data_IF_132248104386
#
_entry.id   IF_132248104386
#
_cell.length_a   1.000
_cell.length_b   1.000
_cell.length_c   1.000
_cell.angle_alpha   90.00
_cell.angle_beta   90.00
_cell.angle_gamma   90.00
#
_symmetry.space_group_name_H-M   'P 1'
#
loop_
_entity.id
_entity.type
_entity.pdbx_description
1 polymer ?
#
# COMPACT_ATOMS: atom_id res chain seq x y z
N UNK A 1 0.47 72.39 -71.33
CA UNK A 1 0.54 72.74 -69.97
C UNK A 1 -0.35 71.82 -69.21
N UNK A 2 -0.47 70.76 -68.96
CA UNK A 2 -1.50 70.36 -67.85
C UNK A 2 -1.47 71.17 -66.21
N UNK A 3 -2.86 71.35 -66.17
CA UNK A 3 -3.38 72.25 -65.40
C UNK A 3 -2.62 71.37 -63.88
N UNK A 4 -2.05 72.37 -62.78
CA UNK A 4 -1.85 71.95 -61.55
C UNK A 4 -2.35 70.50 -60.96
N UNK A 5 -3.49 70.59 -60.93
CA UNK A 5 -4.39 69.26 -60.98
C UNK A 5 -3.88 68.01 -61.53
N UNK A 6 -4.13 68.25 -62.94
CA UNK A 6 -3.70 67.01 -63.27
C UNK A 6 -2.26 66.26 -63.08
N UNK A 7 -1.48 66.99 -63.05
CA UNK A 7 -0.05 66.42 -62.76
C UNK A 7 -0.26 65.98 -61.29
N UNK A 8 -0.67 66.53 -60.36
CA UNK A 8 -1.40 65.98 -59.21
C UNK A 8 -1.59 64.55 -59.21
N UNK A 9 -3.20 64.32 -59.74
CA UNK A 9 -3.48 63.01 -60.02
C UNK A 9 -2.58 61.86 -60.98
N UNK A 10 -1.98 62.48 -61.63
CA UNK A 10 -1.27 61.61 -62.53
C UNK A 10 0.02 61.15 -61.64
N UNK A 11 0.72 61.72 -60.74
CA UNK A 11 1.55 61.45 -60.18
C UNK A 11 1.26 60.39 -59.03
N UNK A 12 -0.21 60.51 -58.21
CA UNK A 12 -1.20 59.69 -57.04
C UNK A 12 -0.97 58.26 -58.16
N UNK A 13 -1.49 58.38 -59.54
CA UNK A 13 -2.10 57.27 -59.92
C UNK A 13 -0.91 56.41 -60.24
N UNK A 14 0.01 57.20 -60.57
CA UNK A 14 1.41 56.11 -61.16
C UNK A 14 2.13 55.49 -59.90
N UNK A 15 2.39 56.13 -58.53
CA UNK A 15 2.74 55.92 -57.88
C UNK A 15 2.25 55.27 -56.23
N UNK A 16 1.01 54.49 -56.63
CA UNK A 16 0.33 54.24 -55.41
C UNK A 16 0.58 52.68 -55.45
N UNK A 17 0.70 51.62 -54.74
CA UNK A 17 1.04 50.59 -54.36
C UNK A 17 -0.27 49.77 -54.61
N UNK A 18 -1.56 49.73 -55.22
CA UNK A 18 -2.67 49.39 -55.38
C UNK A 18 -3.20 49.28 -57.12
N UNK A 19 -3.13 48.24 -57.47
CA UNK A 19 -3.56 48.62 -58.99
C UNK A 19 -4.82 49.24 -59.24
N UNK A 20 -5.03 50.31 -60.24
CA UNK A 20 -5.70 50.78 -60.23
C UNK A 20 -6.35 50.35 -61.95
N UNK A 21 -7.57 50.30 -61.70
CA UNK A 21 -8.32 50.32 -63.16
C UNK A 21 -9.58 51.20 -63.44
N UNK A 22 -9.81 51.85 -64.55
CA UNK A 22 -11.11 52.45 -64.34
C UNK A 22 -11.86 51.75 -65.82
N UNK A 23 -13.16 51.91 -65.70
CA UNK A 23 -13.71 51.08 -66.37
C UNK A 23 -15.19 52.03 -67.31
N UNK A 24 -15.39 52.13 -68.08
CA UNK A 24 -16.67 52.51 -68.64
C UNK A 24 -18.05 51.95 -68.15
N UNK A 25 -19.53 52.51 -68.49
CA UNK A 25 -20.18 51.75 -68.19
C UNK A 25 -20.76 50.30 -68.75
N UNK A 26 -19.74 50.15 -69.94
CA UNK A 26 -19.79 48.81 -70.84
C UNK A 26 -19.23 47.94 -69.86
N UNK A 27 -18.50 48.19 -69.00
CA UNK A 27 -17.27 47.56 -68.61
C UNK A 27 -15.79 47.17 -69.56
N UNK A 28 -15.49 47.89 -70.39
CA UNK A 28 -14.70 48.34 -71.03
C UNK A 28 -13.40 49.39 -70.25
N UNK A 29 -12.15 48.79 -70.25
CA UNK A 29 -11.23 49.31 -69.78
C UNK A 29 -10.45 50.15 -70.00
N UNK A 30 -10.50 51.31 -69.62
CA UNK A 30 -10.31 53.37 -70.15
C UNK A 30 -9.22 53.27 -70.06
N UNK A 31 -8.34 53.58 -68.82
CA UNK A 31 -7.53 53.44 -67.89
C UNK A 31 -6.68 52.52 -66.91
N UNK A 32 -5.64 52.05 -66.71
CA UNK A 32 -5.00 51.73 -65.69
C UNK A 32 -3.87 52.17 -65.25
N UNK A 33 -3.25 51.73 -64.15
CA UNK A 33 -1.99 52.53 -63.53
C UNK A 33 -0.78 51.58 -63.45
N UNK A 34 0.62 51.86 -63.38
CA UNK A 34 1.56 50.98 -63.72
C UNK A 34 1.82 49.70 -62.97
N UNK A 35 1.21 49.93 -61.59
CA UNK A 35 0.83 48.78 -60.38
C UNK A 35 0.00 47.55 -61.06
N UNK A 36 -1.20 47.79 -61.09
CA UNK A 36 -2.15 47.41 -62.08
C UNK A 36 -1.71 46.83 -63.61
N UNK A 37 -0.80 47.14 -63.83
CA UNK A 37 -0.46 46.12 -65.23
C UNK A 37 0.88 45.21 -64.71
N UNK A 38 1.45 45.50 -64.25
CA UNK A 38 2.64 44.57 -63.74
C UNK A 38 1.85 43.20 -62.51
N UNK A 39 1.23 43.81 -61.98
CA UNK A 39 0.00 42.88 -61.04
C UNK A 39 -0.65 41.53 -62.26
N UNK A 40 -1.34 42.08 -63.25
CA UNK A 40 -1.43 41.35 -64.09
C UNK A 40 -1.17 41.17 -65.57
N UNK A 41 0.67 41.37 -64.73
CA UNK A 41 0.90 40.51 -66.29
C UNK A 41 1.12 41.53 -67.35
N UNK A 42 0.43 42.71 -68.07
CA UNK A 42 0.26 43.19 -69.05
C UNK A 42 1.44 44.61 -69.52
N UNK A 43 1.46 44.74 -70.85
CA UNK A 43 2.17 45.96 -70.83
C UNK A 43 1.24 47.21 -70.78
N UNK A 44 1.98 48.67 -70.93
CA UNK A 44 1.03 50.01 -70.49
C UNK A 44 0.28 49.92 -71.98
N UNK A 45 -1.15 50.26 -71.80
CA UNK A 45 -1.80 50.40 -72.68
C UNK A 45 -2.05 49.38 -73.52
N UNK A 46 -2.03 48.01 -73.32
CA UNK A 46 -2.76 46.47 -73.45
C UNK A 46 -3.64 46.28 -72.84
N UNK A 47 -4.19 46.91 -71.83
CA UNK A 47 -6.03 46.55 -71.07
C UNK A 47 -6.76 47.79 -71.89
N UNK A 48 -6.54 48.74 -72.68
CA UNK A 48 -7.20 50.00 -73.02
C UNK A 48 -8.43 49.32 -73.74
N UNK A 49 -9.39 49.39 -73.53
CA UNK A 49 -10.37 48.82 -74.75
C UNK A 49 -10.99 47.73 -74.53
N UNK A 50 -9.74 46.42 -73.90
CA UNK A 50 -10.61 45.19 -73.67
C UNK A 50 -11.87 45.18 -72.16
N UNK A 51 -12.11 44.13 -72.54
CA UNK A 51 -13.50 43.86 -70.99
C UNK A 51 -12.73 43.30 -69.73
N UNK A 52 -12.75 44.10 -68.79
CA UNK A 52 -12.56 43.60 -67.55
C UNK A 52 -12.68 42.17 -66.79
N UNK A 53 -13.24 41.53 -67.76
CA UNK A 53 -13.43 39.86 -67.70
C UNK A 53 -12.42 39.11 -68.21
N UNK A 54 -11.65 39.81 -68.93
CA UNK A 54 -10.12 39.32 -69.18
C UNK A 54 -8.92 39.44 -67.43
N UNK A 55 -9.53 40.01 -66.69
CA UNK A 55 -8.45 39.87 -65.23
C UNK A 55 -9.44 38.96 -64.50
N UNK A 56 -10.10 38.24 -64.92
CA UNK A 56 -11.14 37.04 -64.14
C UNK A 56 -10.98 35.55 -64.60
N UNK A 57 -10.96 35.07 -63.53
CA UNK A 57 -10.84 33.49 -63.94
C UNK A 57 -11.85 33.29 -64.63
N UNK A 58 -11.71 32.32 -65.80
CA UNK A 58 -12.65 32.11 -66.99
C UNK A 58 -14.22 31.39 -66.42
N UNK A 59 -14.09 30.78 -65.26
CA UNK A 59 -15.07 29.94 -64.10
C UNK A 59 -16.15 31.10 -63.62
N UNK A 60 -15.39 32.25 -63.41
CA UNK A 60 -16.26 33.31 -62.89
C UNK A 60 -16.95 34.43 -63.78
N UNK A 61 -16.23 33.93 -64.89
CA UNK A 61 -16.40 35.62 -65.86
C UNK A 61 -17.88 35.83 -66.39
N UNK A 62 -18.30 34.71 -66.81
CA UNK A 62 -20.06 35.13 -66.71
C UNK A 62 -21.05 35.29 -65.80
N UNK A 63 -20.78 34.86 -64.94
CA UNK A 63 -21.09 35.64 -63.05
C UNK A 63 -20.92 37.31 -62.70
N UNK A 64 -19.58 37.30 -63.25
CA UNK A 64 -18.98 38.74 -62.71
C UNK A 64 -20.03 39.57 -64.12
N UNK A 65 -20.01 39.57 -65.02
CA UNK A 65 -20.91 40.11 -66.11
C UNK A 65 -22.34 40.44 -64.99
N UNK A 66 -22.87 39.36 -64.61
CA UNK A 66 -24.46 39.80 -64.04
C UNK A 66 -24.25 40.95 -63.26
N UNK A 67 -23.15 40.68 -61.75
CA UNK A 67 -22.89 41.37 -60.83
C UNK A 67 -22.35 42.69 -61.51
N UNK A 68 -21.41 43.20 -62.61
CA UNK A 68 -21.33 44.35 -63.20
C UNK A 68 -22.35 45.19 -63.46
N UNK A 69 -23.43 44.40 -64.06
CA UNK A 69 -24.86 45.06 -64.38
C UNK A 69 -25.37 45.39 -63.57
N UNK A 70 -25.77 44.77 -62.07
CA UNK A 70 -26.49 44.97 -61.03
C UNK A 70 -25.86 45.91 -60.61
N UNK A 71 -24.76 45.91 -60.32
CA UNK A 71 -23.62 47.47 -59.56
C UNK A 71 -23.85 48.76 -60.61
N UNK A 72 -23.93 48.65 -61.80
CA UNK A 72 -24.14 49.26 -62.75
C UNK A 72 -26.16 50.10 -62.39
N UNK A 73 -26.61 49.54 -61.86
CA UNK A 73 -27.85 49.94 -61.99
C UNK A 73 -28.37 50.77 -60.30
N UNK A 74 -27.39 50.16 -59.08
CA UNK A 74 -27.12 50.67 -58.09
C UNK A 74 -26.03 50.95 -57.50
N UNK A 75 -25.20 51.88 -58.11
CA UNK A 75 -23.46 51.49 -57.53
C UNK A 75 -23.49 52.39 -56.15
N UNK A 76 -22.81 51.68 -55.76
CA UNK A 76 -22.08 51.30 -54.30
C UNK A 76 -21.37 51.25 -53.73
N UNK A 77 -20.27 52.36 -53.25
CA UNK A 77 -18.82 52.05 -52.44
C UNK A 77 -18.54 50.76 -51.72
N UNK A 78 -18.33 49.93 -52.31
CA UNK A 78 -18.19 48.55 -51.64
C UNK A 78 -16.98 48.04 -51.71
N UNK A 79 -16.00 46.92 -50.81
CA UNK A 79 -15.56 46.07 -50.77
C UNK A 79 -16.12 44.95 -52.02
N UNK A 80 -15.29 44.15 -53.14
CA UNK A 80 -16.10 43.19 -53.12
C UNK A 80 -15.61 42.08 -52.97
N UNK A 81 -16.79 40.79 -52.82
CA UNK A 81 -16.17 39.35 -52.61
C UNK A 81 -16.92 39.59 -50.95
N UNK A 82 -17.75 39.81 -49.95
CA UNK A 82 -18.09 39.78 -48.87
C UNK A 82 -18.01 38.24 -48.27
N UNK A 83 -16.25 37.75 -47.84
CA UNK A 83 -15.91 37.05 -46.67
C UNK A 83 -15.99 35.72 -48.01
N UNK A 84 -15.75 36.12 -49.37
CA UNK A 84 -15.42 35.26 -50.00
C UNK A 84 -13.45 35.59 -51.10
N UNK A 85 -12.96 34.78 -51.12
CA UNK A 85 -12.21 34.75 -51.63
C UNK A 85 -11.67 35.08 -53.43
N UNK A 86 -11.94 36.15 -53.83
CA UNK A 86 -11.71 36.99 -55.24
C UNK A 86 -10.33 36.18 -55.60
N UNK A 87 -10.30 35.83 -57.15
CA UNK A 87 -9.26 35.50 -57.85
C UNK A 87 -9.18 36.43 -58.85
N UNK A 88 -8.21 37.37 -59.75
CA UNK A 88 -7.06 37.50 -60.42
C UNK A 88 -6.60 36.41 -61.76
N UNK A 89 -6.89 37.03 -62.60
CA UNK A 89 -6.16 36.22 -63.50
C UNK A 89 -5.02 36.82 -64.38
N UNK A 90 -4.03 36.72 -64.54
CA UNK A 90 -2.70 37.37 -65.16
C UNK A 90 -3.07 37.23 -66.87
N UNK A 91 -1.86 37.72 -67.73
CA UNK A 91 -2.04 37.44 -68.75
C UNK A 91 -1.65 36.17 -69.27
N UNK A 92 -0.28 35.41 -68.53
CA UNK A 92 0.15 33.81 -68.57
C UNK A 92 -0.63 33.19 -68.35
N UNK A 93 -2.23 33.29 -67.32
CA UNK A 93 -3.21 31.99 -67.24
C UNK A 93 -3.36 32.15 -65.90
N UNK A 94 -2.04 32.40 -65.05
CA UNK A 94 -2.14 32.04 -63.49
C UNK A 94 -3.43 32.96 -62.49
N UNK A 95 -4.22 32.17 -61.82
CA UNK A 95 -4.48 32.45 -60.95
C UNK A 95 -4.29 32.77 -59.56
N UNK A 96 -4.29 34.01 -58.93
CA UNK A 96 -3.86 34.74 -57.87
C UNK A 96 -5.11 35.38 -56.80
N UNK A 97 -4.97 35.53 -55.82
CA UNK A 97 -5.92 36.02 -54.88
C UNK A 97 -5.85 37.37 -54.68
N UNK A 98 -6.62 37.65 -54.63
CA UNK A 98 -6.97 39.82 -54.87
C UNK A 98 -8.15 39.87 -53.89
N UNK A 99 -7.85 41.27 -53.31
CA UNK A 99 -8.75 42.02 -52.86
C UNK A 99 -9.50 43.49 -53.86
N UNK A 100 -10.19 43.46 -53.90
CA UNK A 100 -11.29 44.31 -55.15
C UNK A 100 -11.91 45.22 -54.30
N UNK A 101 -11.93 46.53 -54.13
CA UNK A 101 -12.86 47.61 -53.82
C UNK A 101 -13.23 48.36 -54.99
N UNK A 102 -14.29 48.26 -54.82
CA UNK A 102 -15.09 49.83 -56.31
C UNK A 102 -15.60 50.96 -55.69
N UNK A 103 -15.52 51.93 -56.41
CA UNK A 103 -15.78 53.45 -56.64
C UNK A 103 -16.13 53.44 -57.96
N UNK A 104 -17.41 54.77 -58.22
CA UNK A 104 -18.18 55.39 -59.16
C UNK A 104 -17.42 56.53 -59.11
N UNK A 105 -17.74 56.89 -60.75
CA UNK A 105 -17.93 58.83 -60.47
C UNK A 105 -18.57 58.73 -61.55
N UNK A 106 -19.44 60.22 -61.79
CA UNK A 106 -19.97 60.36 -63.44
C UNK A 106 -19.27 61.83 -63.75
N UNK A 107 -19.52 61.58 -65.38
CA UNK A 107 -18.85 62.47 -65.93
C UNK A 107 -19.85 63.34 -67.07
N UNK A 108 -19.93 63.94 -67.50
CA UNK A 108 -20.84 64.24 -69.00
C UNK A 108 -20.81 63.27 -70.25
N UNK A 109 -19.97 62.25 -69.96
CA UNK A 109 -19.26 61.03 -71.32
C UNK A 109 -19.97 60.03 -70.49
N UNK A 110 -20.86 59.83 -69.06
CA UNK A 110 -21.27 58.29 -68.34
C UNK A 110 -20.78 58.44 -67.11
N UNK A 111 -21.21 57.61 -66.89
CA UNK A 111 -20.78 57.01 -65.37
C UNK A 111 -19.23 55.99 -65.89
N UNK A 112 -18.53 55.87 -64.77
CA UNK A 112 -17.12 55.29 -64.76
C UNK A 112 -16.86 54.42 -63.28
N UNK A 113 -16.50 53.42 -63.56
CA UNK A 113 -15.95 52.54 -62.12
C UNK A 113 -14.42 52.77 -61.78
N UNK A 114 -14.17 52.85 -60.80
CA UNK A 114 -12.75 52.68 -60.32
C UNK A 114 -12.61 51.13 -59.60
N UNK A 115 -11.90 50.37 -60.00
CA UNK A 115 -11.52 49.22 -59.33
C UNK A 115 -10.35 49.25 -58.37
N UNK A 116 -10.21 49.14 -57.43
CA UNK A 116 -8.73 48.71 -56.64
C UNK A 116 -8.29 47.72 -56.30
N UNK A 117 -7.09 47.15 -56.75
CA UNK A 117 -6.55 45.49 -56.50
C UNK A 117 -5.55 45.53 -56.17
N UNK A 118 -5.59 44.76 -54.98
CA UNK A 118 -4.66 44.32 -54.11
C UNK A 118 -4.07 42.52 -54.28
N UNK A 119 -2.97 42.48 -54.06
CA UNK A 119 -2.89 41.24 -54.20
C UNK A 119 -2.38 40.55 -52.79
N UNK A 120 -2.99 39.30 -52.02
CA UNK A 120 -3.33 38.88 -50.86
C UNK A 120 -2.55 37.87 -51.05
N UNK A 121 -1.55 37.06 -52.16
CA UNK A 121 -0.78 36.26 -52.32
C UNK A 121 -0.04 35.73 -51.13
N UNK A 122 0.93 36.65 -50.41
CA UNK A 122 1.57 36.37 -49.19
C UNK A 122 0.58 36.26 -48.10
N UNK A 123 -0.36 36.80 -47.67
CA UNK A 123 -1.31 37.02 -46.93
C UNK A 123 -1.94 35.57 -46.96
N UNK A 124 -2.66 35.00 -48.27
CA UNK A 124 -3.41 33.68 -48.06
C UNK A 124 -2.67 32.81 -48.20
N UNK A 125 -1.71 32.20 -48.23
CA UNK A 125 -0.45 31.37 -47.83
C UNK A 125 -0.24 31.35 -46.39
N UNK A 126 0.37 32.75 -45.79
CA UNK A 126 0.93 32.28 -44.61
C UNK A 126 -0.69 32.05 -43.85
N UNK A 127 -1.93 32.50 -43.90
CA UNK A 127 -2.69 32.28 -43.28
C UNK A 127 -4.01 30.84 -43.52
N UNK A 128 -3.14 29.97 -44.48
CA UNK A 128 -3.05 28.73 -44.75
C UNK A 128 -2.23 27.55 -43.70
N UNK A 129 -0.86 27.89 -44.24
CA UNK A 129 0.15 27.71 -42.83
C UNK A 129 -0.41 27.90 -41.42
N UNK A 130 -0.71 28.79 -40.91
CA UNK A 130 -1.52 29.44 -39.90
C UNK A 130 -2.51 27.94 -39.54
N UNK A 131 -3.30 27.89 -40.55
CA UNK A 131 -4.13 26.60 -39.75
C UNK A 131 -3.56 25.52 -39.95
N UNK A 132 -3.16 24.89 -40.87
CA UNK A 132 -2.07 23.72 -40.78
C UNK A 132 -1.55 23.58 -39.82
N UNK A 133 -0.55 24.47 -39.36
CA UNK A 133 0.28 24.44 -37.89
C UNK A 133 -0.59 24.25 -36.47
N UNK A 134 -1.83 24.91 -36.71
CA UNK A 134 -2.74 24.62 -35.43
C UNK A 134 -3.37 23.34 -35.63
N UNK A 135 -3.85 22.38 -36.98
CA UNK A 135 -4.58 21.39 -36.62
C UNK A 135 -3.19 20.28 -36.00
N UNK A 136 -2.28 20.54 -36.27
CA UNK A 136 -0.77 19.55 -35.95
C UNK A 136 -0.72 19.98 -34.41
N UNK A 137 -0.52 20.96 -33.93
CA UNK A 137 -0.64 21.51 -32.70
C UNK A 137 -1.64 20.84 -31.52
N UNK A 138 -3.18 21.03 -32.67
CA UNK A 138 -3.91 20.34 -31.35
C UNK A 138 -3.66 18.82 -31.41
N UNK A 139 -3.79 17.98 -32.39
CA UNK A 139 -3.45 16.67 -32.53
C UNK A 139 -2.13 16.35 -31.38
N UNK A 140 -1.06 16.95 -31.63
CA UNK A 140 0.29 16.46 -30.42
C UNK A 140 -0.52 16.89 -29.02
N UNK A 141 -0.84 18.07 -28.85
CA UNK A 141 -1.63 18.25 -27.97
C UNK A 141 -2.26 17.06 -26.85
N UNK A 142 -3.49 16.54 -27.73
CA UNK A 142 -4.69 16.25 -27.66
C UNK A 142 -3.87 14.04 -27.08
N UNK A 143 -2.59 14.04 -28.02
CA UNK A 143 -1.65 12.93 -27.78
C UNK A 143 -0.70 12.74 -26.82
N UNK A 144 -0.38 13.99 -26.19
CA UNK A 144 0.51 14.41 -25.29
C UNK A 144 -0.19 14.14 -24.10
N UNK A 145 -1.55 14.61 -24.13
CA UNK A 145 -2.72 14.65 -22.83
C UNK A 145 -2.75 13.41 -22.65
N UNK A 146 -3.80 12.38 -23.50
CA UNK A 146 -3.83 10.98 -23.18
C UNK A 146 -2.61 9.90 -22.55
N UNK A 147 -1.45 10.51 -23.24
CA UNK A 147 -0.30 10.03 -22.97
C UNK A 147 0.52 10.20 -21.16
N UNK A 148 -0.25 11.33 -21.09
CA UNK A 148 0.18 12.07 -19.66
C UNK A 148 -0.59 10.99 -18.43
N UNK A 149 -1.51 11.18 -19.25
CA UNK A 149 -3.10 10.60 -18.48
C UNK A 149 -2.69 9.27 -18.03
N UNK A 150 -2.55 8.12 -19.01
CA UNK A 150 -1.72 6.51 -19.12
C UNK A 150 -0.57 6.84 -18.45
N UNK A 151 0.04 7.47 -18.62
CA UNK A 151 1.63 7.36 -17.60
C UNK A 151 1.41 7.30 -15.96
N UNK A 152 0.61 8.54 -15.88
CA UNK A 152 0.06 8.96 -14.18
C UNK A 152 -0.75 7.96 -13.78
N UNK A 153 -1.57 7.29 -14.42
CA UNK A 153 -2.25 5.76 -14.26
C UNK A 153 -1.65 4.94 -14.01
N UNK A 154 -0.26 4.49 -14.58
CA UNK A 154 0.65 3.48 -14.44
C UNK A 154 1.46 3.85 -12.74
N UNK A 155 1.57 5.30 -12.89
CA UNK A 155 2.52 5.35 -11.85
C UNK A 155 1.73 5.22 -10.66
N UNK A 156 0.56 5.74 -10.64
CA UNK A 156 -0.26 5.89 -9.27
C UNK A 156 -0.43 4.10 -8.78
N UNK A 157 -0.62 3.41 -9.56
CA UNK A 157 -0.57 1.79 -9.02
C UNK A 157 0.41 1.22 -8.82
N UNK A 158 1.59 2.12 -9.36
CA UNK A 158 2.71 1.45 -9.07
C UNK A 158 3.05 1.99 -7.97
N UNK A 159 3.19 3.23 -7.51
CA UNK A 159 3.29 3.79 -6.21
C UNK A 159 2.49 3.18 -4.98
N UNK A 160 0.61 2.59 -5.50
CA UNK A 160 0.15 1.68 -4.26
C UNK A 160 0.73 0.75 -4.01
N UNK A 161 0.91 -0.38 -5.42
CA UNK A 161 1.94 -1.47 -4.67
C UNK A 161 2.66 -1.29 -4.04
N UNK A 162 3.77 -0.67 -4.40
CA UNK A 162 4.88 -0.09 -3.26
C UNK A 162 4.84 0.40 -2.02
N UNK A 163 3.75 0.86 -2.01
CA UNK A 163 3.21 1.38 -0.67
C UNK A 163 2.51 -0.39 0.04
N UNK A 164 1.90 -1.10 -0.26
CA UNK A 164 1.48 -1.98 0.20
C UNK A 164 2.44 -3.46 0.22
N UNK A 165 3.13 -3.00 -0.53
CA UNK A 165 4.91 -4.25 -0.09
C UNK A 165 5.66 -3.55 1.45
N UNK A 166 5.67 -2.06 1.06
CA UNK A 166 6.62 -1.73 1.97
C UNK A 166 5.97 -1.98 3.26
N UNK A 167 4.13 -1.99 3.75
CA UNK A 167 3.53 -2.19 4.97
C UNK A 167 3.65 -3.52 5.13
N UNK A 168 3.50 -4.35 4.39
CA UNK A 168 3.63 -6.01 4.67
C UNK A 168 5.17 -6.20 4.91
N UNK A 169 6.12 -5.69 4.54
CA UNK A 169 7.58 -5.96 4.90
C UNK A 169 8.08 -5.39 6.74
N UNK A 170 7.39 -4.12 6.74
CA UNK A 170 7.76 -3.40 7.91
C UNK A 170 6.72 -4.65 8.67
N UNK A 171 5.32 -5.07 8.68
CA UNK A 171 5.22 -6.14 9.51
C UNK A 171 5.75 -7.47 9.59
N UNK A 172 6.49 -7.93 8.25
CA UNK A 172 7.38 -8.89 8.56
C UNK A 172 8.53 -8.93 9.67
N UNK A 173 9.35 -7.91 9.50
CA UNK A 173 10.57 -7.16 10.04
C UNK A 173 10.20 -7.32 11.66
N UNK A 174 8.78 -6.54 11.99
CA UNK A 174 8.46 -6.25 13.45
C UNK A 174 8.36 -7.60 14.06
N UNK A 175 7.69 -8.92 13.67
CA UNK A 175 7.52 -10.12 13.86
C UNK A 175 8.68 -10.81 14.11
N UNK A 176 9.80 -10.40 13.11
CA UNK A 176 11.07 -11.02 13.18
C UNK A 176 12.02 -10.77 14.43
N UNK A 177 11.69 -9.06 14.63
CA UNK A 177 12.15 -8.78 15.86
C UNK A 177 11.92 -9.37 17.05
N UNK A 178 10.83 -9.48 16.97
CA UNK A 178 10.04 -10.09 18.39
C UNK A 178 10.79 -11.24 18.74
N UNK A 179 10.44 -12.30 17.80
CA UNK A 179 11.11 -13.66 17.56
C UNK A 179 12.80 -13.51 18.08
N UNK A 180 13.15 -12.34 17.39
CA UNK A 180 14.68 -12.83 17.77
C UNK A 180 14.73 -12.56 19.43
N UNK A 181 14.39 -11.34 19.72
CA UNK A 181 14.29 -11.08 21.43
C UNK A 181 14.00 -12.29 22.10
N UNK A 182 12.74 -12.65 21.90
CA UNK A 182 12.15 -13.95 22.60
C UNK A 182 13.45 -14.96 22.06
N UNK A 183 14.11 -15.68 21.30
CA UNK A 183 14.87 -16.41 21.13
C UNK A 183 16.22 -15.86 21.82
N UNK A 184 16.57 -14.99 22.08
CA UNK A 184 17.85 -14.32 22.65
C UNK A 184 17.43 -14.47 24.08
N UNK A 185 16.49 -13.72 25.46
CA UNK A 185 15.65 -14.22 26.03
C UNK A 185 15.89 -15.34 26.37
N UNK A 186 15.27 -16.40 25.61
CA UNK A 186 15.39 -17.83 26.01
C UNK A 186 17.12 -18.65 26.25
N UNK A 187 17.69 -18.11 25.27
CA UNK A 187 19.40 -18.47 25.42
C UNK A 187 19.96 -18.09 26.52
N UNK A 188 19.92 -16.45 27.30
CA UNK A 188 20.38 -15.85 28.42
C UNK A 188 19.63 -16.76 29.13
N UNK A 189 18.22 -16.87 29.43
CA UNK A 189 18.08 -17.52 30.70
C UNK A 189 18.37 -19.54 30.99
N UNK A 190 17.98 -19.53 29.68
CA UNK A 190 18.88 -21.20 29.79
C UNK A 190 19.85 -21.47 30.13
N UNK A 191 20.94 -20.60 29.88
CA UNK A 191 22.29 -20.47 30.35
C UNK A 191 22.39 -19.74 31.96
N UNK A 192 21.53 -19.34 32.23
CA UNK A 192 21.24 -19.00 33.57
C UNK A 192 20.88 -20.32 34.68
N UNK A 193 19.73 -20.79 34.13
CA UNK A 193 19.46 -21.85 35.20
C UNK A 193 19.69 -22.66 34.67
N UNK A 194 21.07 -22.93 33.87
CA UNK A 194 22.03 -24.54 33.83
C UNK A 194 23.22 -24.54 34.98
N UNK A 195 23.52 -22.85 35.08
CA UNK A 195 24.15 -22.67 35.70
C UNK A 195 24.68 -22.89 37.05
N UNK A 196 23.16 -22.57 37.49
CA UNK A 196 23.15 -22.69 39.12
C UNK A 196 23.48 -24.05 39.32
N UNK A 197 22.59 -24.88 38.84
CA UNK A 197 22.52 -26.04 39.72
C UNK A 197 24.14 -27.42 39.09
N UNK A 198 24.33 -26.40 38.05
CA UNK A 198 26.20 -27.31 37.97
C UNK A 198 26.69 -26.55 38.93
N UNK A 199 27.00 -25.67 39.34
CA UNK A 199 27.73 -24.67 40.27
C UNK A 199 27.53 -25.22 41.66
N UNK A 200 26.09 -26.13 42.16
CA UNK A 200 25.97 -26.72 42.98
C UNK A 200 26.42 -28.08 43.20
N UNK A 201 26.28 -29.20 41.65
CA UNK A 201 26.80 -29.97 42.05
C UNK A 201 28.73 -30.08 41.93
N UNK A 202 29.00 -29.14 41.28
CA UNK A 202 30.37 -28.80 41.46
C UNK A 202 31.07 -28.59 42.31
N UNK A 203 30.29 -27.79 43.81
CA UNK A 203 30.65 -27.40 44.61
C UNK A 203 30.91 -28.47 45.83
N UNK A 204 29.54 -29.36 46.24
CA UNK A 204 29.24 -30.50 46.84
C UNK A 204 29.59 -31.45 46.64
N UNK A 205 30.39 -31.83 45.05
CA UNK A 205 31.27 -32.63 44.79
C UNK A 205 33.16 -32.20 45.33
N UNK A 206 33.00 -31.03 45.16
CA UNK A 206 34.66 -31.01 45.86
C UNK A 206 34.45 -30.88 47.09
N UNK A 207 33.07 -30.07 47.97
CA UNK A 207 33.04 -30.98 49.61
C UNK A 207 32.78 -32.27 50.41
N UNK A 208 32.55 -33.10 49.11
CA UNK A 208 32.76 -34.62 49.48
C UNK A 208 33.96 -34.99 49.30
N UNK A 209 34.69 -34.66 48.43
CA UNK A 209 35.72 -34.89 48.61
C UNK A 209 36.93 -34.36 49.34
N UNK A 210 37.21 -33.31 50.56
CA UNK A 210 37.55 -33.14 51.55
C UNK A 210 37.08 -33.35 53.34
N UNK A 211 35.93 -34.20 52.71
CA UNK A 211 35.29 -35.16 53.97
C UNK A 211 35.40 -36.70 53.88
N UNK A 212 37.19 -37.19 54.53
CA UNK A 212 37.74 -37.99 54.43
C UNK A 212 37.20 -39.08 55.57
N UNK A 213 37.00 -38.35 56.99
CA UNK A 213 37.11 -38.98 57.57
C UNK A 213 35.48 -39.90 58.09
N UNK A 214 35.33 -41.03 58.90
CA UNK A 214 34.17 -41.24 59.43
C UNK A 214 32.95 -40.45 59.91
N UNK A 215 33.37 -39.92 60.71
CA UNK A 215 32.54 -38.62 61.43
C UNK A 215 31.62 -37.53 60.59
N UNK A 216 32.13 -37.36 59.64
CA UNK A 216 31.54 -36.62 58.08
C UNK A 216 30.91 -37.28 57.49
N UNK A 217 30.46 -38.89 57.55
CA UNK A 217 29.40 -39.10 56.81
C UNK A 217 28.29 -38.38 56.70
N UNK A 218 27.23 -37.91 57.53
CA UNK A 218 26.31 -37.32 57.39
C UNK A 218 26.17 -35.87 56.85
N UNK A 219 27.55 -35.76 56.71
CA UNK A 219 28.05 -34.52 55.84
C UNK A 219 28.22 -35.07 54.19
N UNK A 220 28.59 -35.76 54.27
CA UNK A 220 28.66 -36.34 52.69
C UNK A 220 26.93 -36.53 52.45
N UNK A 221 26.66 -37.23 53.43
CA UNK A 221 25.01 -37.94 52.62
C UNK A 221 24.35 -36.35 52.36
N UNK A 222 24.75 -35.23 53.20
CA UNK A 222 23.91 -33.79 52.94
C UNK A 222 24.28 -33.47 51.49
N UNK A 223 25.53 -33.23 50.97
CA UNK A 223 26.04 -32.91 50.15
C UNK A 223 25.45 -34.00 48.52
N UNK A 224 25.46 -35.48 48.99
CA UNK A 224 24.81 -36.54 48.06
C UNK A 224 23.27 -35.67 47.31
N UNK A 225 22.83 -36.00 48.84
CA UNK A 225 21.52 -35.61 48.76
C UNK A 225 21.37 -34.21 47.76
N UNK A 226 22.20 -32.95 47.41
CA UNK A 226 22.05 -32.02 47.24
C UNK A 226 22.52 -32.02 45.58
N UNK A 227 23.74 -32.98 45.31
CA UNK A 227 23.60 -33.13 43.77
C UNK A 227 22.29 -33.76 43.18
N UNK A 228 22.09 -35.22 44.00
CA UNK A 228 20.59 -35.89 43.37
C UNK A 228 19.72 -34.62 43.16
N UNK A 229 19.47 -33.74 43.97
CA UNK A 229 18.57 -32.06 43.64
C UNK A 229 18.89 -31.87 42.17
N UNK A 230 20.15 -31.05 42.17
CA UNK A 230 20.46 -30.47 41.55
C UNK A 230 20.36 -31.20 40.03
N UNK A 231 20.38 -32.20 39.80
CA UNK A 231 20.36 -33.34 38.30
C UNK A 231 18.90 -33.29 38.26
N UNK A 232 18.36 -34.12 39.20
CA UNK A 232 16.60 -33.59 38.85
C UNK A 232 15.81 -32.29 38.49
N UNK A 233 16.35 -31.30 39.10
CA UNK A 233 16.36 -29.70 38.57
C UNK A 233 16.77 -29.39 37.00
N UNK A 234 17.91 -30.21 36.79
CA UNK A 234 18.37 -29.99 34.98
C UNK A 234 17.81 -31.07 34.36
N UNK A 235 17.23 -31.88 35.17
CA UNK A 235 16.55 -32.79 34.12
C UNK A 235 15.07 -32.17 34.10
N UNK A 236 14.41 -31.59 35.01
CA UNK A 236 13.12 -30.95 34.76
C UNK A 236 13.18 -29.39 33.67
N UNK A 237 14.54 -28.78 33.96
CA UNK A 237 14.49 -27.95 32.84
C UNK A 237 14.65 -28.51 30.98
N UNK A 238 15.61 -29.26 31.20
CA UNK A 238 15.71 -30.23 29.56
C UNK A 238 14.34 -30.24 29.38
N UNK A 239 13.55 -31.07 29.88
CA UNK A 239 12.24 -31.64 29.46
C UNK A 239 11.45 -30.78 29.43
N UNK A 240 11.24 -29.61 29.93
CA UNK A 240 10.28 -28.44 29.34
C UNK A 240 10.81 -27.89 27.94
N UNK A 241 12.18 -27.47 28.12
CA UNK A 241 12.89 -27.12 26.79
C UNK A 241 12.85 -28.00 25.36
N UNK A 242 12.59 -29.28 25.91
CA UNK A 242 12.50 -30.30 25.04
C UNK A 242 10.91 -30.10 24.60
N UNK A 243 10.24 -29.80 25.40
CA UNK A 243 8.23 -30.07 25.93
C UNK A 243 8.17 -28.33 24.44
N UNK A 244 9.10 -27.77 24.70
CA UNK A 244 8.72 -26.17 24.28
C UNK A 244 8.66 -26.56 22.85
N UNK A 245 10.07 -27.11 22.07
CA UNK A 245 10.85 -26.98 21.12
C UNK A 245 9.81 -28.36 20.38
N UNK A 246 9.61 -29.29 21.06
CA UNK A 246 7.73 -30.24 19.85
C UNK A 246 7.17 -29.35 19.84
N UNK A 247 6.38 -28.75 20.59
CA UNK A 247 5.61 -27.82 20.53
C UNK A 247 5.31 -27.35 19.42
N UNK A 248 6.37 -26.19 19.25
CA UNK A 248 6.29 -24.75 18.34
C UNK A 248 7.10 -26.01 17.26
N UNK A 249 7.64 -27.08 16.77
CA UNK A 249 7.50 -27.57 15.57
C UNK A 249 5.91 -28.60 15.34
N UNK A 250 5.15 -28.53 15.60
CA UNK A 250 3.95 -29.53 15.56
C UNK A 250 4.27 -30.63 15.81
N UNK A 251 5.01 -31.10 16.66
CA UNK A 251 5.00 -32.32 16.61
C UNK A 251 4.46 -33.14 17.48
N UNK A 252 3.98 -32.72 18.08
CA UNK A 252 3.16 -33.13 19.07
C UNK A 252 1.42 -33.76 18.45
N UNK A 253 1.48 -35.28 18.16
CA UNK A 253 0.40 -35.73 17.98
C UNK A 253 -0.53 -36.15 18.96
N UNK A 254 -1.71 -35.38 18.90
CA UNK A 254 -2.81 -35.65 20.52
C UNK A 254 -3.57 -37.42 19.99
N UNK A 255 -2.52 -38.32 21.06
CA UNK A 255 -3.21 -39.69 21.43
C UNK A 255 -4.37 -39.70 22.52
N UNK A 256 -5.70 -39.50 21.87
CA UNK A 256 -6.65 -39.89 22.42
C UNK A 256 -7.18 -41.40 22.43
N UNK A 257 -7.23 -41.51 23.89
CA UNK A 257 -7.64 -42.64 24.53
C UNK A 257 -8.40 -42.68 25.63
N UNK A 258 -9.28 -43.42 25.76
CA UNK A 258 -9.95 -43.84 27.07
C UNK A 258 -8.98 -43.76 28.75
N UNK A 259 -8.96 -42.95 29.25
CA UNK A 259 -8.02 -42.54 30.46
C UNK A 259 -8.95 -42.69 32.01
N UNK A 260 -8.52 -43.57 32.84
CA UNK A 260 -9.19 -43.57 34.23
C UNK A 260 -8.17 -42.25 34.67
N UNK A 261 -8.96 -41.07 35.01
CA UNK A 261 -8.82 -39.38 35.10
C UNK A 261 -8.01 -39.83 36.75
N UNK A 262 -8.69 -40.36 37.44
CA UNK A 262 -8.64 -40.44 39.38
C UNK A 262 -7.22 -41.46 39.22
N UNK A 263 -7.34 -42.55 38.65
CA UNK A 263 -6.29 -43.23 39.31
C UNK A 263 -4.69 -42.73 38.89
N UNK A 264 -4.73 -42.10 37.21
CA UNK A 264 -3.69 -41.17 36.80
C UNK A 264 -3.51 -39.86 37.47
N UNK A 265 -4.26 -39.57 38.20
CA UNK A 265 -4.18 -38.04 39.28
C UNK A 265 -3.56 -38.47 40.46
N UNK A 266 -3.58 -39.43 41.05
CA UNK A 266 -3.51 -40.59 42.28
C UNK A 266 -2.24 -41.05 41.96
N UNK A 267 -1.58 -41.35 40.97
CA UNK A 267 -0.80 -41.48 40.55
C UNK A 267 0.90 -40.86 40.37
N UNK A 268 0.45 -39.22 39.84
CA UNK A 268 0.91 -38.24 40.24
C UNK A 268 0.89 -37.52 41.35
N UNK A 269 0.11 -37.95 42.27
CA UNK A 269 0.46 -37.62 44.08
C UNK A 269 1.42 -38.14 44.25
N UNK A 270 0.99 -39.18 44.35
CA UNK A 270 1.88 -40.42 44.96
C UNK A 270 3.42 -40.23 44.58
N UNK A 271 3.57 -39.60 43.18
CA UNK A 271 5.10 -39.55 42.65
C UNK A 271 5.52 -38.17 43.62
N UNK A 272 4.94 -37.02 43.55
CA UNK A 272 5.15 -36.27 43.71
C UNK A 272 5.27 -35.66 45.61
N UNK A 273 4.29 -36.81 46.67
CA UNK A 273 4.41 -37.26 47.77
C UNK A 273 5.92 -36.49 48.41
N UNK A 274 7.02 -37.14 47.78
CA UNK A 274 8.35 -37.07 48.69
C UNK A 274 8.97 -35.75 47.98
N UNK A 275 8.28 -34.81 47.14
CA UNK A 275 8.69 -33.45 47.65
C UNK A 275 8.07 -32.18 47.85
N UNK A 276 6.89 -32.94 48.87
CA UNK A 276 6.27 -32.39 49.96
C UNK A 276 6.82 -31.45 51.07
N UNK A 277 6.76 -30.72 51.51
CA UNK A 277 7.18 -30.02 52.41
C UNK A 277 7.03 -30.69 53.74
N UNK A 278 7.63 -30.48 55.17
CA UNK A 278 7.21 -31.13 56.32
C UNK A 278 5.76 -30.62 56.69
N UNK A 279 5.08 -31.52 57.16
CA UNK A 279 3.60 -31.17 57.01
C UNK A 279 2.60 -31.48 55.93
N UNK A 280 3.19 -30.83 55.01
CA UNK A 280 1.96 -30.89 53.56
C UNK A 280 1.18 -31.91 53.39
N UNK A 281 -0.06 -31.92 53.07
CA UNK A 281 -0.92 -33.11 52.84
C UNK A 281 -1.44 -32.34 51.51
N UNK A 282 -1.52 -34.06 50.36
CA UNK A 282 -2.34 -33.56 49.28
C UNK A 282 -3.41 -34.21 49.19
N UNK A 283 -4.85 -33.46 49.25
CA UNK A 283 -6.28 -34.08 49.28
C UNK A 283 -6.81 -34.75 47.83
N UNK A 284 -7.02 -35.34 47.56
CA UNK A 284 -7.69 -36.03 46.26
C UNK A 284 -9.22 -35.69 46.27
N UNK A 285 -10.03 -35.16 46.01
CA UNK A 285 -11.28 -34.82 45.83
C UNK A 285 -12.21 -35.22 44.45
N UNK A 286 -12.89 -36.33 44.47
CA UNK A 286 -13.44 -37.05 43.30
C UNK A 286 -14.86 -37.40 42.72
N UNK A 287 -15.65 -36.91 41.86
CA UNK A 287 -17.18 -37.20 41.56
C UNK A 287 -16.98 -38.18 39.99
N UNK A 288 -16.03 -38.53 39.71
CA UNK A 288 -15.89 -39.12 38.23
C UNK A 288 -15.50 -40.87 38.27
N UNK A 289 -16.34 -41.09 37.57
CA UNK A 289 -16.54 -43.04 37.81
C UNK A 289 -16.10 -43.69 36.53
N UNK A 290 -16.13 -42.92 35.54
CA UNK A 290 -15.80 -43.33 33.81
C UNK A 290 -15.06 -42.92 33.39
N UNK A 291 -13.43 -43.57 32.68
CA UNK A 291 -12.95 -43.12 31.40
C UNK A 291 -13.05 -41.71 31.27
N UNK A 292 -12.38 -41.09 30.96
CA UNK A 292 -12.71 -39.79 30.00
C UNK A 292 -11.57 -40.16 28.79
N UNK A 293 -11.91 -39.48 27.82
CA UNK A 293 -11.28 -39.54 26.42
C UNK A 293 -10.37 -38.29 26.35
N UNK A 294 -9.01 -38.52 26.22
CA UNK A 294 -8.11 -37.74 26.28
C UNK A 294 -6.84 -38.30 25.97
N UNK A 295 -5.55 -37.41 26.15
CA UNK A 295 -4.20 -37.77 25.94
C UNK A 295 -3.60 -38.09 27.76
N UNK A 296 -3.33 -39.49 27.64
CA UNK A 296 -2.96 -39.62 28.95
C UNK A 296 -1.41 -38.91 29.18
N UNK A 297 -0.60 -38.90 28.76
CA UNK A 297 0.84 -38.12 28.37
C UNK A 297 0.97 -36.54 29.17
N UNK A 298 -0.30 -35.82 27.94
CA UNK A 298 -0.79 -34.50 28.35
C UNK A 298 -1.45 -34.07 29.60
N UNK A 299 -2.34 -35.07 29.82
CA UNK A 299 -2.91 -34.93 31.23
C UNK A 299 -2.03 -34.72 32.24
N UNK A 300 -1.58 -36.05 32.28
CA UNK A 300 -0.24 -36.38 33.72
C UNK A 300 0.75 -35.15 33.29
N UNK A 301 1.50 -34.78 32.62
CA UNK A 301 2.15 -33.13 32.30
C UNK A 301 1.77 -32.30 32.96
N UNK A 302 0.73 -32.15 32.48
CA UNK A 302 -0.06 -30.79 33.62
C UNK A 302 -0.32 -30.88 34.85
N UNK A 303 -1.06 -31.94 35.28
CA UNK A 303 -1.27 -32.29 36.59
C UNK A 303 -0.09 -32.35 37.34
N UNK A 304 1.33 -33.04 36.82
CA UNK A 304 2.59 -32.70 37.10
C UNK A 304 2.70 -31.44 37.78
N UNK A 305 2.79 -30.73 36.61
CA UNK A 305 3.06 -29.16 36.35
C UNK A 305 2.41 -28.66 38.09
N UNK A 306 0.91 -28.48 37.85
CA UNK A 306 0.07 -27.70 38.84
C UNK A 306 0.49 -28.00 40.28
N UNK A 307 0.23 -29.20 40.19
CA UNK A 307 0.89 -30.29 42.17
C UNK A 307 2.22 -29.70 42.06
N UNK A 308 2.91 -29.83 41.40
CA UNK A 308 4.53 -29.25 41.86
C UNK A 308 4.80 -28.23 42.17
N UNK A 309 3.73 -26.90 41.48
CA UNK A 309 3.92 -25.62 41.83
C UNK A 309 3.18 -25.55 43.18
N UNK A 310 1.99 -26.38 43.19
CA UNK A 310 1.74 -25.92 44.58
C UNK A 310 1.91 -26.22 46.08
N UNK A 311 3.21 -27.23 45.68
CA UNK A 311 4.04 -27.79 46.68
C UNK A 311 5.08 -26.73 46.80
N UNK A 312 5.44 -26.21 46.04
CA UNK A 312 6.82 -25.43 45.59
C UNK A 312 6.35 -24.14 46.56
N UNK A 313 5.23 -23.74 45.92
CA UNK A 313 5.51 -21.86 46.36
C UNK A 313 4.21 -22.11 47.51
N UNK A 314 3.22 -23.17 48.32
CA UNK A 314 2.82 -23.51 49.53
C UNK A 314 4.10 -23.58 50.82
N UNK A 315 3.42 -22.81 52.12
CA UNK A 315 4.15 -23.41 53.03
C UNK A 315 4.27 -25.05 53.61
N UNK A 316 5.35 -24.67 54.49
CA UNK A 316 4.93 -26.26 55.40
C UNK A 316 3.95 -26.15 56.18
N UNK A 317 2.88 -27.24 56.29
CA UNK A 317 2.26 -27.72 57.42
C UNK A 317 0.94 -27.25 55.87
N UNK A 318 0.91 -26.83 55.09
CA UNK A 318 -0.09 -27.02 54.46
C UNK A 318 -1.00 -27.53 53.35
N UNK A 319 -2.09 -27.40 53.38
CA UNK A 319 -3.06 -28.41 52.51
C UNK A 319 -3.28 -27.71 51.09
N UNK A 320 -3.13 -28.66 50.30
CA UNK A 320 -2.84 -28.87 48.61
C UNK A 320 -4.23 -29.31 48.24
N UNK A 321 -5.42 -28.89 47.81
CA UNK A 321 -6.70 -29.72 47.00
C UNK A 321 -6.64 -29.67 45.61
N UNK A 322 -6.77 -30.86 45.42
CA UNK A 322 -7.31 -31.42 44.15
C UNK A 322 -8.46 -31.85 43.92
N UNK A 323 -9.05 -31.23 43.04
CA UNK A 323 -10.66 -31.72 42.69
C UNK A 323 -11.01 -32.26 41.17
N UNK A 324 -11.42 -32.85 40.95
CA UNK A 324 -11.35 -33.76 39.96
C UNK A 324 -13.59 -34.00 39.90
N UNK A 325 -13.61 -32.83 38.31
CA UNK A 325 -15.19 -33.47 38.66
C UNK A 325 -15.88 -33.51 37.40
N UNK A 326 -16.75 -34.05 36.79
CA UNK A 326 -17.29 -33.87 35.32
C UNK A 326 -18.41 -32.79 35.20
N UNK A 327 -18.07 -31.69 34.89
CA UNK A 327 -18.73 -30.50 34.66
C UNK A 327 -19.49 -30.23 33.20
N UNK A 328 -20.67 -29.76 32.75
CA UNK A 328 -21.43 -29.71 31.71
C UNK A 328 -20.98 -29.43 30.83
N UNK A 329 -19.54 -28.62 30.45
CA UNK A 329 -18.87 -28.50 29.37
C UNK A 329 -17.41 -29.28 29.31
N UNK A 330 -17.35 -30.48 30.27
CA UNK A 330 -16.22 -31.38 30.10
C UNK A 330 -15.63 -31.56 31.57
N UNK A 331 -14.53 -32.13 31.62
CA UNK A 331 -13.96 -32.75 32.44
C UNK A 331 -13.10 -31.71 33.23
N UNK A 332 -13.69 -31.15 34.38
CA UNK A 332 -12.89 -29.89 35.06
C UNK A 332 -11.55 -30.30 36.37
N UNK A 333 -10.62 -30.04 36.59
CA UNK A 333 -9.49 -30.18 37.29
C UNK A 333 -9.23 -29.17 38.02
N UNK A 334 -9.54 -29.28 39.27
CA UNK A 334 -8.58 -28.14 40.18
C UNK A 334 -8.17 -28.05 40.69
N UNK A 335 -6.33 -27.79 40.94
CA UNK A 335 -5.66 -27.62 41.67
C UNK A 335 -5.96 -26.34 43.00
N UNK A 336 -5.93 -26.54 44.00
CA UNK A 336 -5.73 -25.27 44.87
C UNK A 336 -4.56 -25.20 46.14
N UNK A 337 -3.88 -24.51 46.49
CA UNK A 337 -2.69 -24.23 47.37
C UNK A 337 -3.34 -23.07 48.19
N UNK A 338 -2.13 -23.21 49.14
CA UNK A 338 -2.49 -22.01 50.86
C UNK A 338 -0.64 -21.32 50.27
N UNK A 339 -0.70 -20.87 49.32
CA UNK A 339 0.99 -20.32 49.27
C UNK A 339 0.88 -19.14 48.86
N UNK A 340 2.19 -18.57 48.48
CA UNK A 340 2.07 -17.00 48.48
C UNK A 340 1.32 -16.19 47.69
N UNK A 341 0.65 -16.80 46.96
CA UNK A 341 -0.65 -15.88 45.61
C UNK A 341 0.55 -15.00 44.81
N UNK A 342 -0.59 -14.79 44.05
CA UNK A 342 -0.24 -14.20 42.83
C UNK A 342 -0.69 -12.51 42.38
N UNK A 343 -0.24 -11.86 42.42
CA UNK A 343 -0.75 -10.01 42.38
C UNK A 343 -1.51 -10.14 40.88
N UNK A 344 -2.37 -9.02 40.74
CA UNK A 344 -3.05 -8.50 40.22
C UNK A 344 -2.45 -8.52 38.63
N UNK A 345 -1.24 -7.59 39.13
CA UNK A 345 -0.45 -7.44 37.64
C UNK A 345 0.16 -8.57 37.09
N UNK A 346 0.30 -9.55 38.01
CA UNK A 346 1.64 -10.72 37.22
C UNK A 346 0.56 -11.56 37.01
N UNK A 347 -0.67 -11.73 37.26
CA UNK A 347 -1.84 -12.52 36.88
C UNK A 347 -1.86 -11.92 34.90
N UNK A 348 -1.72 -10.86 34.63
CA UNK A 348 -1.65 -10.86 33.40
C UNK A 348 -0.49 -11.31 32.30
N UNK A 349 0.57 -11.92 32.83
CA UNK A 349 1.43 -12.20 31.97
C UNK A 349 1.81 -13.66 32.68
N UNK A 350 1.33 -14.33 33.58
CA UNK A 350 1.38 -15.61 33.94
C UNK A 350 1.61 -16.52 33.21
N UNK A 351 1.00 -16.80 32.13
CA UNK A 351 1.22 -17.46 30.82
C UNK A 351 2.19 -17.11 29.98
N UNK A 352 3.02 -15.75 30.27
CA UNK A 352 3.87 -16.09 29.09
C UNK A 352 5.28 -16.78 29.29
N UNK A 353 5.36 -16.85 28.29
CA UNK A 353 6.79 -17.51 28.35
C UNK A 353 7.83 -17.13 29.52
N UNK A 354 8.80 -17.41 30.30
CA UNK A 354 9.67 -17.14 31.48
C UNK A 354 8.91 -15.88 31.86
N UNK A 355 7.83 -15.82 32.51
CA UNK A 355 7.58 -14.92 33.17
C UNK A 355 7.35 -15.42 34.74
N UNK A 356 7.93 -15.00 35.96
CA UNK A 356 7.99 -15.23 36.94
C UNK A 356 7.76 -14.14 37.85
N UNK A 357 6.35 -14.29 38.56
CA UNK A 357 6.09 -12.93 39.62
C UNK A 357 7.13 -12.63 40.28
N UNK A 358 7.13 -11.20 40.65
CA UNK A 358 8.33 -10.69 41.94
C UNK A 358 8.36 -10.93 43.05
N UNK A 359 7.00 -11.97 43.25
CA UNK A 359 7.67 -12.93 44.94
C UNK A 359 7.81 -14.14 44.41
N UNK A 360 8.08 -14.33 43.32
CA UNK A 360 8.48 -15.91 43.19
C UNK A 360 10.35 -16.13 42.72
N UNK A 361 10.80 -14.68 42.34
CA UNK A 361 11.85 -14.64 42.12
C UNK A 361 13.26 -15.68 42.95
N UNK A 362 13.06 -15.59 44.19
CA UNK A 362 14.19 -16.67 44.79
C UNK A 362 13.65 -17.87 44.62
N UNK A 363 12.49 -18.23 43.97
CA UNK A 363 11.80 -19.81 44.45
C UNK A 363 12.26 -20.30 42.95
N UNK A 364 13.18 -21.07 42.80
CA UNK A 364 13.81 -22.04 41.80
C UNK A 364 12.50 -22.36 40.71
N UNK A 365 12.77 -21.64 39.14
CA UNK A 365 12.29 -22.46 38.37
C UNK A 365 12.23 -21.62 36.94
N UNK A 366 12.12 -22.46 35.80
CA UNK A 366 11.58 -22.09 34.44
C UNK A 366 10.84 -20.68 34.00
N UNK A 367 9.81 -20.74 34.60
CA UNK A 367 8.66 -19.99 34.17
C UNK A 367 8.33 -20.43 32.65
N UNK A 368 8.07 -21.71 32.63
CA UNK A 368 7.91 -22.28 31.12
C UNK A 368 6.31 -23.30 30.99
N UNK A 369 6.42 -23.91 32.19
CA UNK A 369 5.25 -24.52 33.01
C UNK A 369 3.71 -24.21 32.90
N UNK A 370 3.61 -22.99 32.92
CA UNK A 370 2.41 -22.33 32.67
C UNK A 370 1.98 -22.49 31.64
N UNK A 371 2.84 -22.05 30.68
CA UNK A 371 2.91 -21.89 29.05
C UNK A 371 2.64 -23.24 28.44
N UNK A 372 3.47 -23.87 28.72
CA UNK A 372 3.34 -25.60 28.47
C UNK A 372 1.85 -26.31 28.42
N UNK A 373 1.47 -26.08 29.60
CA UNK A 373 -0.05 -26.21 30.09
C UNK A 373 -1.14 -25.83 28.94
N UNK A 374 -0.99 -24.23 29.05
CA UNK A 374 -1.58 -23.37 28.19
C UNK A 374 -2.14 -24.22 26.71
N UNK A 375 -0.63 -24.82 26.23
CA UNK A 375 -0.18 -25.34 25.07
C UNK A 375 -0.35 -26.71 24.72
N UNK A 376 -0.80 -27.18 26.27
CA UNK A 376 -1.43 -28.44 25.77
C UNK A 376 -2.93 -28.52 25.52
N UNK A 377 -3.26 -27.63 26.23
CA UNK A 377 -4.99 -27.34 26.53
C UNK A 377 -4.83 -26.65 24.95
N UNK A 378 -4.44 -25.91 23.86
CA UNK A 378 -4.53 -25.43 23.06
C UNK A 378 -5.08 -27.02 22.16
N UNK A 379 -4.05 -27.71 22.24
CA UNK A 379 -4.20 -28.89 21.83
C UNK A 379 -5.46 -29.81 21.92
N UNK A 380 -5.96 -29.83 23.40
CA UNK A 380 -6.85 -30.30 23.84
C UNK A 380 -7.92 -30.02 23.38
N UNK A 381 -8.08 -28.42 23.05
CA UNK A 381 -9.37 -27.65 22.75
C UNK A 381 -10.19 -27.46 24.84
N UNK A 382 -8.77 -27.29 25.49
CA UNK A 382 -9.57 -26.91 26.66
C UNK A 382 -8.88 -25.66 27.18
N UNK A 383 -9.29 -24.86 28.65
CA UNK A 383 -9.38 -23.81 29.00
C UNK A 383 -8.68 -23.56 30.50
N UNK A 384 -7.69 -23.00 30.68
CA UNK A 384 -6.99 -23.01 31.90
C UNK A 384 -7.63 -21.41 32.98
N UNK A 385 -7.63 -21.31 34.00
CA UNK A 385 -8.04 -19.72 34.51
C UNK A 385 -7.34 -19.96 35.96
N UNK A 386 -7.22 -19.26 36.89
CA UNK A 386 -6.40 -18.77 37.98
C UNK A 386 -7.69 -17.91 38.64
N UNK A 387 -7.45 -18.26 39.71
CA UNK A 387 -7.60 -17.59 40.91
C UNK A 387 -7.07 -17.32 42.25
N UNK A 388 -6.20 -16.30 42.84
CA UNK A 388 -5.58 -15.69 43.63
C UNK A 388 -5.43 -14.75 44.04
N UNK A 389 -4.69 -14.62 45.01
CA UNK A 389 -4.67 -13.63 46.38
C UNK A 389 -3.49 -13.45 47.05
N UNK A 390 -3.13 -12.39 47.06
CA UNK A 390 -1.17 -12.31 48.09
C UNK A 390 -1.86 -13.00 48.93
N UNK A 391 -0.65 -13.97 49.65
CA UNK A 391 -0.43 -14.54 50.36
C UNK A 391 -1.62 -15.11 51.40
N UNK A 392 -3.19 -15.75 50.58
CA UNK A 392 -3.64 -16.24 50.77
C UNK A 392 -3.56 -17.58 49.91
N UNK A 393 -3.41 -18.00 48.43
CA UNK A 393 -3.16 -18.86 48.21
C UNK A 393 -3.61 -18.76 46.35
N UNK A 394 -3.45 -19.48 45.61
CA UNK A 394 -4.24 -20.22 44.36
C UNK A 394 -4.77 -21.41 43.83
N UNK A 395 -5.41 -20.62 43.36
CA UNK A 395 -6.22 -22.00 42.80
C UNK A 395 -6.31 -21.69 40.49
N UNK A 396 -5.60 -22.91 40.61
CA UNK A 396 -5.93 -23.36 39.05
C UNK A 396 -6.85 -24.32 38.42
N UNK A 397 -8.14 -23.72 37.67
CA UNK A 397 -8.72 -24.66 37.20
C UNK A 397 -8.87 -24.72 35.31
N UNK A 398 -8.57 -26.12 35.11
CA UNK A 398 -8.65 -26.56 33.51
C UNK A 398 -9.97 -27.42 33.42
N UNK A 399 -10.24 -26.94 32.41
CA UNK A 399 -11.63 -27.45 31.67
C UNK A 399 -11.21 -28.15 30.30
N UNK A 400 -11.26 -29.77 30.39
CA UNK A 400 -11.37 -30.33 28.78
C UNK A 400 -12.25 -30.69 28.27
N UNK A 401 -12.64 -30.26 27.11
CA UNK A 401 -14.04 -30.15 26.55
C UNK A 401 -14.27 -32.03 26.52
N UNK A 402 -15.78 -32.85 26.37
CA UNK A 402 -15.51 -33.95 25.65
C UNK A 402 -15.21 -34.18 24.43
N UNK A 403 -14.61 -35.09 23.80
CA UNK A 403 -14.79 -35.18 22.42
C UNK A 403 -15.29 -35.96 21.97
N UNK A 404 -16.74 -35.23 20.96
CA UNK A 404 -17.74 -35.91 20.42
C UNK A 404 -17.03 -36.93 19.54
#
# INVERSE_FOLDING_TARGET
MLSRSESRFENVFHHVNEGILICNHKGQIILTNPKCNVLFGYDTDELNGAQVEILIPSKFAERHVEHRDSFMKHPVRRPMGNNMTLFGKRKNGDEFPVEVSLSHYETAEGMFVIGFVIDVSERFEQQKRIMRINSELKLLNENLENKVSERTLVLREALNALEASRDELEQALEKEKELNEMKSRFITMASHEFRTPLSTILSSASLISKYMETHHQEQREKHVGRIKSAVNGLTEILNDFLSIGKLEEGKIQVQWMPVDVVTLIQEVIDDLHVLCKEGQQIHLEHNVDTPWITDKALLRNMMVNLISNAIKFSNDHSVIHVRVEVCDDGLCLEVKDQGIGISEEDKRHLFERFFRGKNAQNIQGTGLGLNIITKYLELLNGTIHVDSELNVGTTFRIQIPQKK
#
